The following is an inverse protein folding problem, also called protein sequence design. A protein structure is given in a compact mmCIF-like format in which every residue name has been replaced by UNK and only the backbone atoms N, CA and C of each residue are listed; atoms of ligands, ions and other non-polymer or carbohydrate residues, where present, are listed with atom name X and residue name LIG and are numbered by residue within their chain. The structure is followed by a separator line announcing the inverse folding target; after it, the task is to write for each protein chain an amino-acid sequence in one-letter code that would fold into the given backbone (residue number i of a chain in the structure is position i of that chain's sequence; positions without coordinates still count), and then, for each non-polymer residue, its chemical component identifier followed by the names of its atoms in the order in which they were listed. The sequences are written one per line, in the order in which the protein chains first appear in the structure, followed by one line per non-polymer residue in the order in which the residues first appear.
data_IF_141713931866
#
_entry.id   IF_141713931866
#
_cell.length_a   1.000
_cell.length_b   1.000
_cell.length_c   1.000
_cell.angle_alpha   90.00
_cell.angle_beta   90.00
_cell.angle_gamma   90.00
#
_symmetry.space_group_name_H-M   'P 1'
#
loop_
_entity.id
_entity.type
_entity.pdbx_description
1 polymer ?
#
# COMPACT_ATOMS: atom_id res chain seq x y z
N UNK A 1 12.35 2.57 -17.41
CA UNK A 1 11.76 1.48 -17.19
C UNK A 1 12.63 1.09 -15.49
N UNK A 2 11.75 0.33 -14.47
CA UNK A 2 12.75 -0.35 -13.61
C UNK A 2 12.39 -1.76 -13.28
N UNK A 3 12.94 -2.59 -12.71
CA UNK A 3 12.92 -3.76 -12.67
C UNK A 3 12.21 -4.43 -11.21
N UNK A 4 11.67 -5.59 -11.04
CA UNK A 4 11.09 -6.49 -10.06
C UNK A 4 12.25 -6.32 -9.15
N UNK A 5 13.37 -6.29 -9.08
CA UNK A 5 14.37 -6.61 -8.05
C UNK A 5 14.16 -5.37 -7.15
N UNK A 6 14.26 -4.34 -8.28
CA UNK A 6 14.29 -2.63 -7.42
C UNK A 6 13.20 -2.13 -7.14
N UNK A 7 11.77 -2.69 -7.26
CA UNK A 7 10.33 -2.30 -6.58
C UNK A 7 10.64 -3.86 -5.29
N UNK A 8 10.62 -4.73 -5.48
CA UNK A 8 10.90 -5.33 -4.57
C UNK A 8 11.41 -4.77 -3.41
N UNK A 9 12.93 -4.93 -3.66
CA UNK A 9 14.11 -4.07 -2.01
C UNK A 9 13.36 -2.90 -1.48
N UNK A 10 12.63 -2.18 -2.38
CA UNK A 10 12.14 -0.76 -2.11
C UNK A 10 10.44 -1.09 -1.23
N UNK A 11 9.68 -2.47 -1.77
CA UNK A 11 8.80 -2.92 -0.77
C UNK A 11 9.55 -3.94 0.72
N UNK A 12 10.35 -4.10 0.36
CA UNK A 12 10.69 -5.22 1.91
C UNK A 12 11.27 -3.74 2.76
N UNK A 13 11.78 -2.92 2.22
CA UNK A 13 12.98 -2.10 3.19
C UNK A 13 11.92 -1.07 4.11
N UNK A 14 10.66 -0.56 3.14
CA UNK A 14 9.78 -0.06 3.80
C UNK A 14 8.67 -0.93 4.70
N UNK A 15 8.40 -1.87 4.37
CA UNK A 15 7.75 -2.91 5.37
C UNK A 15 8.50 -3.03 6.78
N UNK A 16 9.85 -3.53 6.80
CA UNK A 16 10.48 -3.77 7.87
C UNK A 16 10.94 -2.77 8.77
N UNK A 17 11.02 -1.08 7.94
CA UNK A 17 11.15 0.17 8.34
C UNK A 17 9.99 0.41 9.56
N UNK A 18 8.66 -0.02 8.46
CA UNK A 18 7.36 0.57 10.04
C UNK A 18 6.82 -0.59 10.10
N UNK A 19 7.41 -1.91 10.13
CA UNK A 19 6.75 -3.03 10.82
C UNK A 19 5.40 -3.14 10.50
N UNK A 20 5.29 -3.13 9.30
CA UNK A 20 4.25 -3.28 8.61
C UNK A 20 3.99 -5.38 8.57
N UNK A 21 2.77 -5.84 9.24
CA UNK A 21 2.59 -7.37 8.99
C UNK A 21 1.27 -7.51 8.81
N UNK A 22 0.89 -8.87 8.85
CA UNK A 22 -0.33 -8.88 8.32
C UNK A 22 -1.96 -8.59 8.99
N UNK A 23 -1.44 -8.13 10.40
CA UNK A 23 -3.04 -7.73 11.18
C UNK A 23 -2.90 -5.80 10.57
N UNK A 24 -2.33 -5.54 9.81
CA UNK A 24 -2.23 -3.90 9.11
C UNK A 24 -3.28 -3.85 8.08
N UNK A 25 -3.78 -2.87 7.64
CA UNK A 25 -5.15 -2.58 6.66
C UNK A 25 -4.30 -1.49 6.27
N UNK A 26 -4.05 -1.71 4.98
CA UNK A 26 -3.35 -0.57 3.99
C UNK A 26 -4.40 -0.34 2.97
N UNK A 27 -4.66 0.81 2.76
CA UNK A 27 -5.68 2.10 1.25
C UNK A 27 -4.97 2.16 0.33
N UNK A 28 -5.68 1.70 -0.82
CA UNK A 28 -5.00 1.76 -1.88
C UNK A 28 -5.67 3.05 -2.73
N UNK A 29 -4.65 4.42 -2.13
CA UNK A 29 -4.81 5.99 -1.66
C UNK A 29 -4.84 6.23 -3.25
N UNK A 30 -3.03 5.59 -4.10
CA UNK A 30 -2.68 6.17 -4.47
C UNK A 30 -3.28 6.15 -6.01
N UNK A 31 -3.84 6.81 -7.32
CA UNK A 31 -3.67 6.38 -8.58
C UNK A 31 -2.99 5.01 -9.29
N UNK A 32 -3.65 4.04 -9.60
CA UNK A 32 -3.13 3.30 -10.67
C UNK A 32 -1.86 4.08 -11.44
N UNK A 33 -2.09 5.31 -11.99
CA UNK A 33 -1.59 5.68 -13.33
C UNK A 33 0.19 6.35 -11.80
N UNK A 34 0.39 6.59 -10.67
CA UNK A 34 0.94 6.83 -10.14
C UNK A 34 1.68 5.67 -9.24
N UNK A 35 3.17 5.86 -9.30
CA UNK A 35 4.41 5.11 -8.66
C UNK A 35 4.01 4.35 -7.26
N UNK A 36 3.43 5.69 -6.57
CA UNK A 36 3.09 4.56 -4.89
C UNK A 36 1.85 3.75 -4.91
N UNK A 37 1.28 3.59 -6.14
CA UNK A 37 0.27 2.35 -6.50
C UNK A 37 1.18 0.81 -5.92
N UNK A 38 2.00 0.96 -6.88
CA UNK A 38 3.05 -0.15 -6.89
C UNK A 38 2.95 -0.82 -5.30
N UNK A 39 3.57 0.38 -4.10
CA UNK A 39 3.50 0.19 -2.78
C UNK A 39 2.13 0.10 -1.96
N UNK A 40 1.19 0.84 -2.25
CA UNK A 40 -0.41 0.43 -2.11
C UNK A 40 -0.29 -0.83 -2.07
N UNK A 41 -0.30 -1.41 -3.05
CA UNK A 41 -1.10 -3.32 -3.60
C UNK A 41 0.03 -3.79 -2.86
N UNK A 42 1.48 -4.05 -3.31
CA UNK A 42 2.50 -5.24 -3.53
C UNK A 42 3.11 -5.30 -1.86
N UNK A 43 2.75 -3.75 -1.17
CA UNK A 43 3.14 -3.42 0.29
C UNK A 43 2.34 -4.44 1.18
N UNK A 44 0.84 -4.28 0.82
CA UNK A 44 0.16 -4.85 1.48
C UNK A 44 0.14 -6.50 1.49
N UNK A 45 -0.31 -7.09 0.13
CA UNK A 45 0.24 -8.09 -0.15
C UNK A 45 1.50 -8.93 0.34
N UNK A 46 2.66 -8.50 0.20
CA UNK A 46 3.97 -8.80 0.34
C UNK A 46 4.30 -9.15 2.15
N UNK A 47 3.20 -8.94 2.97
CA UNK A 47 3.31 -9.29 4.36
C UNK A 47 1.87 -10.10 4.86
N UNK A 48 0.84 -10.06 3.79
CA UNK A 48 -0.97 -10.70 4.43
C UNK A 48 -1.12 -9.50 4.77
N UNK A 49 -1.30 -8.00 4.73
CA UNK A 49 -1.99 -7.15 5.41
C UNK A 49 -2.95 -6.96 4.36
N UNK A 50 -4.39 -6.43 4.89
CA UNK A 50 -5.33 -6.09 3.89
C UNK A 50 -4.99 -5.06 3.67
N UNK A 51 -5.73 -4.79 1.76
CA UNK A 51 -5.70 -3.94 1.07
C UNK A 51 -7.34 -3.28 0.53
N UNK A 52 -7.27 -2.15 1.45
CA UNK A 52 -8.52 -1.40 1.38
C UNK A 52 -8.78 -0.53 0.39
N UNK A 53 -9.83 0.11 -0.86
CA UNK A 53 -10.22 0.41 -1.45
C UNK A 53 -11.12 1.65 -0.59
N UNK A 54 -10.99 2.65 -1.24
CA UNK A 54 -12.02 3.78 -0.65
C UNK A 54 -12.84 4.17 -1.90
N UNK A 55 -13.68 4.43 -1.73
CA UNK A 55 -15.15 4.98 -2.85
C UNK A 55 -14.80 6.20 -3.06
N UNK A 56 -14.18 7.03 -1.91
CA UNK A 56 -13.75 8.75 -2.00
C UNK A 56 -12.16 8.85 -1.39
N UNK A 57 -11.06 8.80 -2.02
CA UNK A 57 -10.11 8.73 -1.82
C UNK A 57 -9.61 10.04 -1.74
N UNK A 58 -10.37 11.13 -1.89
CA UNK A 58 -10.16 12.71 -2.04
C UNK A 58 -10.37 13.01 -0.18
N UNK A 59 -11.85 12.34 0.45
CA UNK A 59 -12.69 12.27 1.36
C UNK A 59 -11.67 11.89 3.00
N UNK A 60 -10.75 12.81 3.20
CA UNK A 60 -10.00 12.18 4.53
C UNK A 60 -10.91 11.26 6.00
N UNK A 61 -12.11 12.25 5.82
CA UNK A 61 -12.92 11.25 6.78
C UNK A 61 -13.33 10.10 6.50
N UNK A 62 -14.18 10.17 5.11
CA UNK A 62 -13.72 9.24 4.29
C UNK A 62 -13.40 7.60 4.91
N UNK A 63 -12.03 8.03 4.52
CA UNK A 63 -10.60 7.39 4.92
C UNK A 63 -10.65 6.72 6.28
N UNK A 64 -11.40 7.62 6.94
CA UNK A 64 -10.57 7.08 8.53
C UNK A 64 -12.04 5.95 9.37
N UNK A 65 -13.30 6.09 8.47
CA UNK A 65 -14.12 5.34 8.45
C UNK A 65 -14.07 4.03 7.92
N UNK A 66 -12.96 3.68 6.70
CA UNK A 66 -12.60 2.51 6.32
C UNK A 66 -11.78 1.75 6.71
N UNK A 67 -11.10 2.06 7.64
CA UNK A 67 -9.95 1.04 8.76
C UNK A 67 -10.38 0.99 10.16
#
# INVERSE_FOLDING_TARGET
MITHEAVSNTILDVNQRFGINSNDRMLLLSSLCFDLSVFDIFGAFQVGAALVLSEDPKNSRALIETI
#
